data_IF_079826773508
#
_entry.id   IF_079826773508
#
_cell.length_a   1.000
_cell.length_b   1.000
_cell.length_c   1.000
_cell.angle_alpha   90.00
_cell.angle_beta   90.00
_cell.angle_gamma   90.00
#
_symmetry.space_group_name_H-M   'P 1'
#
loop_
_entity.id
_entity.type
_entity.pdbx_description
1 polymer ?
#
# COMPACT_ATOMS: atom_id res chain seq x y z
N UNK A 1 0.30 27.90 -3.92
CA UNK A 1 0.58 28.69 -2.49
C UNK A 1 -0.51 28.41 -1.30
N UNK A 2 -0.01 27.72 -0.53
CA UNK A 2 -0.84 27.54 0.86
C UNK A 2 -0.99 28.33 2.10
N UNK A 3 -1.09 29.25 2.90
CA UNK A 3 -1.19 29.43 3.49
C UNK A 3 -2.39 28.98 4.93
N UNK A 4 -1.70 28.85 6.66
CA UNK A 4 -2.54 28.45 7.59
C UNK A 4 -3.12 29.77 8.37
N UNK A 5 -5.03 29.88 8.16
CA UNK A 5 -5.34 30.88 9.14
C UNK A 5 -5.59 30.51 10.29
N UNK A 6 -5.57 31.00 11.48
CA UNK A 6 -6.44 30.63 12.60
C UNK A 6 -6.42 32.52 13.40
N UNK A 7 -7.86 32.71 13.07
CA UNK A 7 -8.90 33.71 13.65
C UNK A 7 -8.15 35.08 12.53
N UNK A 8 -7.42 35.96 13.49
CA UNK A 8 -6.77 37.24 12.63
C UNK A 8 -5.66 37.15 12.16
N UNK A 9 -5.20 35.82 12.42
CA UNK A 9 -3.25 35.25 12.41
C UNK A 9 -3.51 34.51 10.86
N UNK A 10 -3.02 35.21 10.26
CA UNK A 10 -2.36 34.47 8.94
C UNK A 10 -1.05 33.94 8.63
N UNK A 11 -0.43 32.80 8.30
CA UNK A 11 0.97 32.45 8.50
C UNK A 11 1.38 33.05 7.17
N UNK A 12 2.54 32.75 6.45
CA UNK A 12 3.64 33.19 5.47
C UNK A 12 3.13 31.88 4.49
N UNK A 13 3.06 32.45 3.35
CA UNK A 13 2.31 31.49 2.17
C UNK A 13 3.94 30.77 1.98
N UNK A 14 3.29 29.05 1.84
CA UNK A 14 3.94 28.40 1.25
C UNK A 14 3.94 27.60 0.03
N UNK A 15 5.18 27.90 -1.18
CA UNK A 15 4.40 26.94 -2.15
C UNK A 15 4.73 25.44 -1.95
N UNK A 16 3.46 24.84 -2.39
CA UNK A 16 3.62 23.40 -2.45
C UNK A 16 3.93 23.05 -3.99
N UNK A 17 5.41 22.04 -4.41
CA UNK A 17 5.63 21.69 -5.15
C UNK A 17 4.82 20.45 -5.97
N UNK A 18 4.70 19.45 -4.76
CA UNK A 18 3.98 18.01 -4.67
C UNK A 18 3.16 18.21 -3.65
N UNK A 19 1.49 17.86 -4.02
CA UNK A 19 0.94 17.89 -3.12
C UNK A 19 -0.85 17.91 -3.37
N UNK A 20 -1.68 17.55 -3.23
CA UNK A 20 -3.09 18.01 -3.54
C UNK A 20 -3.37 18.13 -2.22
N UNK A 21 -4.09 19.86 -2.14
CA UNK A 21 -4.76 20.36 -0.94
C UNK A 21 -5.30 19.38 0.00
N UNK A 22 -5.00 19.11 1.25
CA UNK A 22 -5.66 18.74 2.38
C UNK A 22 -7.20 18.70 2.54
N UNK A 23 -8.65 18.10 2.12
CA UNK A 23 -9.97 18.44 2.20
C UNK A 23 -10.66 19.00 1.22
N UNK A 24 -9.44 18.56 0.02
CA UNK A 24 -10.67 19.09 -1.89
C UNK A 24 -11.21 17.65 -1.66
N UNK A 25 -12.60 17.73 -2.32
CA UNK A 25 -13.11 17.37 -2.94
C UNK A 25 -12.84 16.17 -4.07
N UNK A 26 -11.86 16.85 -4.91
CA UNK A 26 -11.48 15.93 -6.01
C UNK A 26 -9.99 16.30 -5.38
N UNK A 27 -9.16 15.61 -4.51
CA UNK A 27 -8.60 15.32 -3.63
C UNK A 27 -8.29 13.50 -4.07
N UNK A 28 -9.42 12.92 -3.42
CA UNK A 28 -9.68 11.20 -3.42
C UNK A 28 -9.71 11.05 -5.18
N UNK A 29 -10.44 11.43 -6.10
CA UNK A 29 -10.75 11.26 -6.84
C UNK A 29 -9.76 10.67 -7.83
N UNK A 30 -8.44 12.05 -7.68
CA UNK A 30 -7.24 12.40 -8.55
C UNK A 30 -6.35 11.02 -7.92
N UNK A 31 -6.54 11.26 -6.23
CA UNK A 31 -5.98 9.57 -6.09
C UNK A 31 -6.17 8.43 -6.83
N UNK A 32 -7.19 8.24 -7.08
CA UNK A 32 -7.80 7.07 -7.44
C UNK A 32 -7.40 7.01 -8.86
N UNK A 33 -7.55 7.61 -9.99
CA UNK A 33 -7.28 8.04 -10.90
C UNK A 33 -5.56 7.33 -10.76
N UNK A 34 -5.19 7.97 -10.26
CA UNK A 34 -3.08 8.04 -10.86
C UNK A 34 -2.88 6.46 -9.71
N UNK A 35 -3.92 5.71 -8.87
CA UNK A 35 -3.06 4.30 -8.20
C UNK A 35 -4.02 3.32 -9.23
N UNK A 36 -4.74 3.91 -9.98
CA UNK A 36 -5.90 2.60 -10.65
C UNK A 36 -4.56 1.34 -11.64
N UNK A 37 -3.94 1.96 -11.92
CA UNK A 37 -2.85 1.21 -12.54
C UNK A 37 -2.08 0.30 -11.69
N UNK A 38 -1.91 0.46 -10.46
CA UNK A 38 -1.81 -0.38 -9.45
C UNK A 38 -1.75 -1.97 -9.71
N UNK A 39 -3.33 -2.53 -9.82
CA UNK A 39 -4.00 -3.49 -10.29
C UNK A 39 -3.17 -4.25 -11.49
N UNK A 40 -1.95 -3.15 -12.44
CA UNK A 40 -1.98 -4.10 -13.38
C UNK A 40 -0.10 -4.58 -13.01
N UNK A 41 0.32 -3.70 -12.27
CA UNK A 41 1.67 -3.96 -12.07
C UNK A 41 2.29 -5.87 -11.44
N UNK A 42 1.54 -6.39 -11.14
CA UNK A 42 1.26 -7.67 -10.64
C UNK A 42 0.45 -8.69 -10.55
N UNK A 43 0.52 -10.13 -10.87
CA UNK A 43 -0.30 -10.94 -10.55
C UNK A 43 -1.87 -11.47 -9.24
N UNK A 44 -1.68 -10.10 -8.40
CA UNK A 44 -2.31 -9.90 -6.68
C UNK A 44 -3.68 -9.84 -7.59
N UNK A 45 -4.90 -10.69 -7.14
CA UNK A 45 -6.09 -9.65 -6.97
C UNK A 45 -6.24 -8.59 -5.91
N UNK A 46 -6.21 -7.44 -6.84
CA UNK A 46 -6.41 -6.10 -5.68
C UNK A 46 -7.70 -5.15 -6.06
N UNK A 47 -7.52 -5.37 -4.70
CA UNK A 47 -8.94 -4.29 -4.10
C UNK A 47 -8.73 -2.96 -3.39
N UNK A 48 -9.39 -2.11 -4.24
CA UNK A 48 -9.06 -0.76 -3.53
C UNK A 48 -10.06 0.12 -3.24
N UNK A 49 -10.18 0.26 -1.79
CA UNK A 49 -10.88 0.83 -1.20
C UNK A 49 -10.16 2.43 -0.09
N UNK A 50 -10.77 3.23 -0.89
CA UNK A 50 -9.85 4.49 -0.41
C UNK A 50 -8.26 4.88 -0.58
N UNK A 51 -7.86 5.31 0.25
CA UNK A 51 -6.28 5.15 0.64
C UNK A 51 -5.72 3.64 0.79
N UNK A 52 -6.84 2.82 1.13
CA UNK A 52 -6.17 1.20 1.46
C UNK A 52 -6.19 0.34 0.09
N UNK A 53 -5.16 -0.23 -0.09
CA UNK A 53 -4.69 -1.09 -0.83
C UNK A 53 -4.57 -2.80 -0.17
N UNK A 54 -6.13 -3.77 -0.58
CA UNK A 54 -6.23 -5.17 -0.81
C UNK A 54 -5.18 -5.83 -1.40
N UNK A 55 -4.26 -6.81 -1.39
CA UNK A 55 -3.74 -7.64 -2.02
C UNK A 55 -3.99 -9.17 -1.68
N UNK A 56 -4.42 -9.74 -2.89
CA UNK A 56 -5.15 -11.24 -2.55
C UNK A 56 -3.95 -12.40 -3.49
N UNK A 57 -4.04 -13.25 -2.99
CA UNK A 57 -3.62 -14.20 -3.68
C UNK A 57 -3.70 -15.30 -2.77
N UNK A 58 -4.07 -16.78 -3.78
CA UNK A 58 -3.95 -17.97 -2.99
C UNK A 58 -2.86 -19.17 -3.70
N UNK A 59 -2.57 -19.98 -3.01
CA UNK A 59 -1.82 -21.28 -3.98
C UNK A 59 -2.48 -22.52 -2.69
N UNK A 60 -2.00 -23.75 -3.33
CA UNK A 60 -2.75 -24.79 -2.83
C UNK A 60 -1.27 -25.21 -1.68
N UNK A 61 -0.31 -24.40 -2.55
CA UNK A 61 1.42 -24.93 -1.33
C UNK A 61 2.21 -23.99 -1.14
N UNK A 62 2.22 -23.87 0.75
CA UNK A 62 2.47 -22.74 0.96
C UNK A 62 4.05 -22.24 0.78
N UNK A 63 5.22 -23.08 -0.22
CA UNK A 63 6.55 -22.63 0.03
C UNK A 63 5.65 -21.76 -1.18
N UNK A 64 5.21 -22.13 -2.51
CA UNK A 64 4.72 -21.24 -3.71
C UNK A 64 4.05 -20.66 -3.29
N UNK A 65 3.35 -20.20 -2.46
CA UNK A 65 2.74 -19.18 -1.91
C UNK A 65 3.74 -17.96 -1.65
N UNK A 66 4.34 -18.70 -0.70
CA UNK A 66 5.32 -17.42 -0.46
C UNK A 66 6.21 -16.85 -1.39
N UNK A 67 6.63 -17.76 -1.80
CA UNK A 67 8.21 -17.01 -3.04
C UNK A 67 7.40 -16.58 -4.11
N UNK A 68 5.85 -16.50 -4.09
CA UNK A 68 5.46 -15.84 -5.53
C UNK A 68 4.82 -14.72 -5.01
N UNK A 69 4.29 -14.35 -3.74
CA UNK A 69 4.00 -13.44 -2.98
C UNK A 69 5.39 -12.25 -2.74
N UNK A 70 6.38 -12.38 -2.03
CA UNK A 70 7.35 -12.09 -2.15
C UNK A 70 7.68 -11.74 -3.45
N UNK A 71 7.69 -12.15 -4.51
CA UNK A 71 8.28 -11.79 -5.98
C UNK A 71 7.30 -10.62 -6.34
N UNK A 72 6.18 -10.80 -6.36
CA UNK A 72 5.09 -9.93 -7.28
C UNK A 72 5.17 -9.20 -5.76
N UNK A 73 5.02 -8.77 -4.72
CA UNK A 73 5.61 -7.82 -3.85
C UNK A 73 6.64 -6.84 -4.29
N UNK A 74 7.94 -7.26 -4.69
CA UNK A 74 8.56 -6.42 -5.23
C UNK A 74 8.48 -5.54 -6.46
N UNK A 75 7.51 -6.21 -7.59
CA UNK A 75 7.00 -5.72 -8.46
C UNK A 75 5.70 -4.44 -7.72
N UNK A 76 5.45 -4.68 -7.06
CA UNK A 76 4.43 -3.72 -6.51
C UNK A 76 5.38 -2.42 -5.81
N UNK A 77 6.13 -3.19 -4.91
CA UNK A 77 7.32 -1.73 -4.45
C UNK A 77 8.02 -0.99 -5.66
N UNK A 78 8.82 -1.91 -6.42
CA UNK A 78 9.24 -0.59 -7.90
C UNK A 78 7.77 -0.01 -8.29
N UNK A 79 6.83 -0.25 -9.00
CA UNK A 79 5.85 0.57 -9.39
C UNK A 79 5.46 1.14 -8.47
N UNK A 80 5.15 1.54 -7.11
CA UNK A 80 5.49 2.32 -5.80
C UNK A 80 6.20 3.44 -6.35
N UNK A 81 7.68 3.24 -6.15
CA UNK A 81 8.42 3.82 -5.93
C UNK A 81 8.75 4.59 -7.76
N UNK A 82 8.80 3.84 -8.86
CA UNK A 82 8.29 4.41 -10.23
C UNK A 82 7.21 6.04 -10.48
N UNK A 83 6.47 5.86 -9.21
CA UNK A 83 5.41 6.78 -9.48
C UNK A 83 5.47 7.73 -7.76
N UNK A 84 6.70 7.58 -7.97
CA UNK A 84 6.68 8.66 -6.52
C UNK A 84 5.86 8.56 -5.01
N UNK A 85 5.83 7.16 -4.98
CA UNK A 85 5.19 6.76 -3.73
C UNK A 85 5.57 5.98 -2.91
N UNK A 86 5.48 6.43 -1.37
CA UNK A 86 6.16 5.26 -0.45
C UNK A 86 5.33 4.48 -0.16
N UNK A 87 5.80 3.29 0.62
CA UNK A 87 5.21 2.43 1.02
C UNK A 87 5.52 2.64 2.69
N UNK A 88 4.36 2.99 3.46
CA UNK A 88 4.26 2.81 4.79
C UNK A 88 4.85 1.29 5.58
N UNK A 89 5.65 0.83 5.54
CA UNK A 89 6.07 -0.63 6.23
C UNK A 89 5.49 -1.04 7.87
N UNK A 90 5.14 0.08 8.33
CA UNK A 90 4.46 0.24 10.35
C UNK A 90 3.19 -0.58 9.92
N UNK A 91 2.34 0.01 8.78
CA UNK A 91 1.02 -0.10 8.66
C UNK A 91 0.68 -1.06 7.62
N UNK A 92 1.80 -1.88 7.02
CA UNK A 92 1.14 -3.18 6.13
C UNK A 92 1.18 -3.97 7.03
N UNK A 93 0.76 -4.98 6.96
CA UNK A 93 0.49 -6.45 7.26
C UNK A 93 -0.39 -7.27 6.61
N UNK A 94 0.27 -8.78 6.79
CA UNK A 94 -0.62 -9.72 5.97
C UNK A 94 -1.20 -10.49 6.65
N UNK A 95 -2.18 -11.02 6.26
CA UNK A 95 -2.94 -12.18 7.26
C UNK A 95 -3.40 -13.50 6.25
N UNK A 96 -2.08 -14.55 6.60
CA UNK A 96 -2.49 -16.06 6.13
C UNK A 96 -3.85 -16.77 6.79
N UNK A 97 -4.59 -16.97 5.76
CA UNK A 97 -6.04 -17.51 5.66
C UNK A 97 -5.48 -18.88 5.29
N UNK A 98 -6.13 -20.18 6.21
CA UNK A 98 -6.00 -21.86 5.86
C UNK A 98 -6.89 -22.30 6.52
N UNK A 99 -7.36 -23.13 5.84
CA UNK A 99 -8.44 -24.46 5.88
C UNK A 99 -7.81 -25.42 6.87
N UNK A 100 -6.26 -25.81 6.98
CA UNK A 100 -5.68 -26.30 7.86
C UNK A 100 -5.36 -26.23 9.41
N UNK A 101 -5.28 -26.85 10.31
CA UNK A 101 -5.28 -26.35 11.59
C UNK A 101 -3.82 -25.96 12.36
N UNK A 102 -2.82 -26.41 11.37
CA UNK A 102 -1.63 -25.85 11.24
C UNK A 102 -1.44 -24.97 10.59
N UNK A 103 -0.87 -23.25 11.18
CA UNK A 103 -0.53 -22.27 10.83
C UNK A 103 0.79 -22.54 10.44
N UNK A 104 1.71 -22.37 8.90
CA UNK A 104 3.48 -22.33 9.14
C UNK A 104 4.15 -21.10 9.89
N UNK A 105 4.91 -21.93 11.25
CA UNK A 105 4.87 -20.76 12.36
C UNK A 105 6.10 -19.94 10.99
N UNK A 106 6.61 -20.60 9.80
CA UNK A 106 7.69 -19.70 8.89
C UNK A 106 7.40 -19.10 8.15
N UNK A 107 5.98 -18.98 7.53
CA UNK A 107 5.42 -17.90 6.32
C UNK A 107 5.99 -16.36 6.61
N UNK A 108 6.76 -16.25 5.93
CA UNK A 108 7.41 -14.76 6.07
C UNK A 108 7.30 -14.15 4.42
N UNK A 109 6.69 -12.81 5.02
CA UNK A 109 6.59 -11.71 3.97
C UNK A 109 7.36 -10.31 4.29
N UNK A 110 8.46 -9.76 2.80
CA UNK A 110 8.81 -9.18 3.18
C UNK A 110 8.96 -8.54 1.51
N UNK A 111 8.94 -6.85 1.92
CA UNK A 111 9.19 -6.02 0.62
C UNK A 111 10.00 -4.97 1.22
N UNK A 112 11.47 -5.09 0.23
CA UNK A 112 12.33 -4.28 0.08
C UNK A 112 13.22 -4.78 1.52
N UNK A 113 13.29 -5.96 2.08
CA UNK A 113 13.90 -6.34 3.07
C UNK A 113 13.28 -5.86 4.49
N UNK A 114 12.55 -5.12 4.69
CA UNK A 114 11.69 -5.02 5.59
C UNK A 114 10.66 -6.55 6.04
N UNK A 115 10.81 -7.04 6.84
CA UNK A 115 9.78 -7.86 7.30
C UNK A 115 8.31 -7.26 7.47
N UNK A 116 7.11 -7.81 7.09
CA UNK A 116 5.57 -7.32 7.23
C UNK A 116 5.26 -7.95 8.05
N UNK A 117 4.52 -7.63 9.19
CA UNK A 117 3.99 -8.16 10.46
C UNK A 117 2.65 -9.30 10.06
N UNK A 118 2.73 -10.16 10.28
CA UNK A 118 1.28 -11.02 10.49
C UNK A 118 0.28 -10.61 11.14
N UNK A 119 -1.09 -10.24 10.62
CA UNK A 119 -1.89 -10.21 11.47
C UNK A 119 -2.83 -11.13 11.60
N UNK A 120 -3.40 -11.58 13.19
CA UNK A 120 -3.63 -13.23 13.41
C UNK A 120 -5.28 -12.70 13.69
N UNK A 121 -6.35 -13.36 12.85
CA UNK A 121 -7.76 -13.14 13.36
C UNK A 121 -8.21 -13.45 14.70
#
# INVERSE_FOLDING_TARGET
MQCTKIGAFKSSYKRTSCEVPQGSVISPLLFLVYIKDITKASSFHTTLFADDINLHMSNSCFNILQTTVNLELCKIDHWLRANKLSLNYNKTSFMLLTSRKHNPTSFKVTINNHNISQKTT
#
